data_IF_214217825927
#
_entry.id   IF_214217825927
#
_cell.length_a   1.000
_cell.length_b   1.000
_cell.length_c   1.000
_cell.angle_alpha   90.00
_cell.angle_beta   90.00
_cell.angle_gamma   90.00
#
_symmetry.space_group_name_H-M   'P 1'
#
loop_
_entity.id
_entity.type
_entity.pdbx_description
1 polymer ?
#
# COMPACT_ATOMS: atom_id res chain seq x y z
N UNK A 1 -19.35 15.31 1.35
CA UNK A 1 -18.73 14.87 1.12
C UNK A 1 -18.12 14.23 1.37
N UNK A 2 -17.97 13.94 1.45
CA UNK A 2 -17.75 13.13 1.76
C UNK A 2 -17.16 12.71 2.22
N UNK A 3 -16.76 12.48 1.98
CA UNK A 3 -16.06 12.16 2.51
C UNK A 3 -14.73 11.41 2.55
N UNK A 4 -14.74 11.47 2.27
CA UNK A 4 -14.05 11.27 2.19
C UNK A 4 -13.59 10.71 3.26
N UNK A 5 -13.47 10.42 2.92
CA UNK A 5 -12.92 9.78 3.11
C UNK A 5 -12.26 9.35 3.09
N UNK A 6 -12.08 8.97 3.18
CA UNK A 6 -11.94 8.90 2.62
C UNK A 6 -10.88 8.16 2.64
N UNK A 7 -10.95 8.13 2.33
CA UNK A 7 -10.69 7.57 2.24
C UNK A 7 -9.72 6.84 1.20
N UNK A 8 -9.34 6.78 0.57
CA UNK A 8 -8.42 6.83 -0.48
C UNK A 8 -7.27 5.51 0.34
N UNK A 9 -8.05 4.36 0.98
CA UNK A 9 -7.27 3.27 1.06
C UNK A 9 -7.28 1.94 0.06
N UNK A 10 -6.34 1.77 -0.12
CA UNK A 10 -5.77 0.53 -1.02
C UNK A 10 -5.62 -0.72 -0.82
N UNK A 11 -6.48 -1.93 -1.25
CA UNK A 11 -5.95 -2.60 -0.83
C UNK A 11 -4.50 -3.57 -1.62
N UNK A 12 -3.95 -4.50 -1.32
CA UNK A 12 -2.54 -5.02 -1.44
C UNK A 12 -2.99 -4.97 -2.86
N UNK A 13 -4.09 -6.12 -3.23
CA UNK A 13 -4.16 -6.23 -4.87
C UNK A 13 -3.77 -4.95 -5.40
N UNK A 14 -4.47 -3.50 -5.18
CA UNK A 14 -4.53 -2.11 -5.64
C UNK A 14 -3.09 -1.95 -5.40
N UNK A 15 -2.54 -2.22 -4.35
CA UNK A 15 -0.85 -1.79 -4.64
C UNK A 15 0.01 -2.56 -5.26
N UNK A 16 -0.51 -3.71 -5.68
CA UNK A 16 0.32 -4.73 -5.82
C UNK A 16 0.31 -4.31 -7.66
N UNK A 17 -0.80 -3.89 -8.12
CA UNK A 17 -0.73 -3.40 -9.43
C UNK A 17 -0.08 -1.71 -9.19
N UNK A 18 0.00 -1.03 -8.77
CA UNK A 18 0.43 0.15 -8.91
C UNK A 18 2.07 0.02 -8.83
N UNK A 19 2.53 -0.49 -7.84
CA UNK A 19 3.91 -0.69 -7.40
C UNK A 19 4.48 -2.40 -8.85
N UNK A 20 3.74 -2.87 -9.61
CA UNK A 20 3.97 -3.62 -10.52
C UNK A 20 4.57 -4.83 -9.78
N UNK A 21 3.75 -5.49 -8.45
CA UNK A 21 4.85 -6.46 -7.94
C UNK A 21 3.31 -7.41 -7.45
N UNK A 22 3.81 -8.74 -7.20
CA UNK A 22 3.16 -10.09 -7.24
C UNK A 22 2.02 -9.28 -5.68
N UNK A 23 0.74 -9.59 -5.12
CA UNK A 23 -0.11 -8.95 -4.35
C UNK A 23 0.79 -9.48 -2.85
N UNK A 24 1.49 -10.72 -2.96
CA UNK A 24 2.33 -11.51 -2.16
C UNK A 24 3.42 -10.70 -2.00
N UNK A 25 3.91 -9.95 -2.11
CA UNK A 25 5.15 -9.13 -2.31
C UNK A 25 4.82 -7.90 -1.40
N UNK A 26 3.10 -7.55 -1.80
CA UNK A 26 3.14 -6.08 -1.15
C UNK A 26 3.05 -6.42 0.38
N UNK A 27 1.95 -7.95 0.88
CA UNK A 27 2.29 -8.49 2.12
C UNK A 27 3.61 -8.16 2.95
N UNK A 28 4.19 -9.21 1.99
CA UNK A 28 5.42 -9.23 2.46
C UNK A 28 6.45 -8.02 3.60
N UNK A 29 6.24 -6.92 2.00
CA UNK A 29 6.42 -5.69 2.58
C UNK A 29 5.78 -4.92 3.70
N UNK A 30 4.69 -5.22 3.75
CA UNK A 30 3.64 -4.34 5.06
C UNK A 30 4.33 -5.14 6.54
N UNK A 31 4.73 -6.47 6.05
CA UNK A 31 4.79 -6.90 7.25
C UNK A 31 5.95 -6.66 7.75
N UNK A 32 7.07 -6.44 7.16
CA UNK A 32 8.47 -6.33 7.22
C UNK A 32 8.80 -5.13 7.81
N UNK A 33 7.50 -4.15 7.66
CA UNK A 33 7.30 -2.63 8.07
C UNK A 33 8.22 -2.02 6.71
N UNK A 34 8.49 -2.60 5.52
CA UNK A 34 9.10 -1.61 4.60
C UNK A 34 7.96 -0.97 3.71
N UNK A 35 7.21 -1.24 3.96
CA UNK A 35 5.91 -0.30 3.19
C UNK A 35 4.88 -0.08 4.61
N UNK A 36 4.61 0.79 4.69
CA UNK A 36 3.51 1.17 6.03
C UNK A 36 2.12 0.97 4.86
N UNK A 37 1.27 -0.24 6.11
CA UNK A 37 0.10 -0.33 5.25
C UNK A 37 -0.43 -0.77 7.12
N UNK A 38 -1.69 -0.69 7.01
CA UNK A 38 -2.79 -0.68 8.05
C UNK A 38 -3.36 -2.54 8.26
N UNK A 39 -3.38 -2.84 9.17
CA UNK A 39 -3.86 -3.88 9.41
C UNK A 39 -5.26 -4.11 9.91
N UNK A 40 -5.81 -4.51 9.06
CA UNK A 40 -7.18 -5.09 9.67
C UNK A 40 -8.18 -5.92 9.33
N UNK A 41 -7.99 -6.71 10.58
CA UNK A 41 -8.45 -8.11 10.54
C UNK A 41 -7.73 -8.86 9.75
N UNK A 42 -8.26 -9.68 8.61
CA UNK A 42 -7.30 -10.12 7.65
C UNK A 42 -6.59 -9.66 6.48
N UNK A 43 -6.96 -8.03 6.58
CA UNK A 43 -6.88 -7.73 5.36
C UNK A 43 -5.57 -6.57 5.54
N UNK A 44 -4.82 -6.54 5.01
CA UNK A 44 -3.99 -4.89 4.88
C UNK A 44 -4.64 -4.08 4.10
N UNK A 45 -4.59 -2.91 4.14
CA UNK A 45 -4.59 -1.34 3.35
C UNK A 45 -3.61 -0.62 3.46
N UNK A 46 -3.65 0.20 2.64
CA UNK A 46 -2.45 0.83 2.17
C UNK A 46 -3.32 2.34 1.95
N UNK A 47 -2.15 3.38 2.40
CA UNK A 47 -2.65 5.00 1.93
C UNK A 47 -2.00 4.90 0.38
N UNK A 48 -2.65 5.52 -0.28
CA UNK A 48 -1.70 6.44 -1.78
C UNK A 48 -0.58 6.95 -1.42
N UNK A 49 -0.87 7.94 -0.42
CA UNK A 49 0.66 8.50 0.00
C UNK A 49 1.63 7.75 0.09
N UNK A 50 1.68 6.97 1.00
CA UNK A 50 2.53 5.62 1.31
C UNK A 50 2.94 4.80 0.57
N UNK A 51 1.88 4.75 -0.40
CA UNK A 51 2.30 3.46 -1.75
C UNK A 51 2.94 4.16 -2.66
N UNK A 52 3.32 5.45 -2.91
CA UNK A 52 3.71 6.35 -3.78
C UNK A 52 4.95 6.89 -2.96
N UNK A 53 5.37 6.83 -1.35
CA UNK A 53 6.70 6.91 -1.15
C UNK A 53 7.45 6.34 -0.93
N UNK A 54 6.64 4.60 -1.13
CA UNK A 54 7.86 3.66 -0.83
C UNK A 54 8.45 3.33 -2.89
N UNK A 55 7.05 3.79 -3.66
CA UNK A 55 7.43 3.55 -5.14
C UNK A 55 8.85 4.59 -5.36
N UNK A 56 8.84 5.90 -4.78
CA UNK A 56 9.65 7.47 -4.96
C UNK A 56 10.83 6.42 -4.64
N UNK A 57 10.90 6.08 -3.39
CA UNK A 57 12.54 5.84 -2.46
C UNK A 57 12.72 3.97 -3.51
N UNK A 58 11.96 3.45 -4.33
CA UNK A 58 12.76 2.54 -4.58
C UNK A 58 12.69 2.45 -5.74
N UNK A 59 12.53 3.64 -6.66
CA UNK A 59 12.53 4.13 -8.28
C UNK A 59 13.78 4.83 -7.96
N UNK A 60 14.46 5.27 -6.97
CA UNK A 60 15.16 6.53 -6.96
C UNK A 60 16.99 6.33 -7.58
N UNK A 61 16.83 6.58 -8.21
CA UNK A 61 17.77 6.68 -9.31
C UNK A 61 18.87 7.23 -9.04
#
# INVERSE_FOLDING_TARGET
MAPAKTDNLLRSKDVAHILDLPPDDVIYLARKGKLRGIKEGKYWKFRLRDVKFYQKRVHKE
#
